data_IF_019560355473
#
_entry.id   IF_019560355473
#
_cell.length_a   1.000
_cell.length_b   1.000
_cell.length_c   1.000
_cell.angle_alpha   90.00
_cell.angle_beta   90.00
_cell.angle_gamma   90.00
#
_symmetry.space_group_name_H-M   'P 1'
#
loop_
_entity.id
_entity.type
_entity.pdbx_description
1 polymer ?
#
# COMPACT_ATOMS: atom_id res chain seq x y z
N UNK A 1 -26.71 6.64 -7.92
CA UNK A 1 -27.27 5.76 -9.35
C UNK A 1 -27.80 7.46 -10.49
N UNK A 2 -28.68 8.72 -9.84
CA UNK A 2 -29.24 9.32 -11.28
C UNK A 2 -28.12 10.20 -11.83
N UNK A 3 -26.76 10.10 -10.50
CA UNK A 3 -25.94 10.94 -11.41
C UNK A 3 -24.64 10.48 -12.80
N UNK A 4 -25.03 9.05 -12.16
CA UNK A 4 -24.05 8.05 -13.45
C UNK A 4 -24.82 7.67 -15.00
N UNK A 5 -25.92 7.94 -14.83
CA UNK A 5 -26.60 8.29 -15.99
C UNK A 5 -26.23 9.06 -16.76
N UNK A 6 -26.68 10.23 -16.04
CA UNK A 6 -26.21 11.36 -16.68
C UNK A 6 -25.04 11.88 -17.74
N UNK A 7 -24.00 10.97 -16.67
CA UNK A 7 -22.54 11.35 -17.46
C UNK A 7 -21.95 10.21 -18.37
N UNK A 8 -23.07 8.94 -18.28
CA UNK A 8 -23.29 8.03 -19.14
C UNK A 8 -23.63 8.98 -20.89
N UNK A 9 -25.25 9.15 -20.67
CA UNK A 9 -25.72 9.95 -21.59
C UNK A 9 -24.73 11.15 -22.03
N UNK A 10 -24.39 12.03 -21.53
CA UNK A 10 -23.55 12.89 -21.83
C UNK A 10 -22.28 12.89 -22.74
N UNK A 11 -21.33 11.41 -22.47
CA UNK A 11 -20.47 10.79 -22.78
C UNK A 11 -20.90 10.13 -24.47
N UNK A 12 -21.89 9.85 -24.52
CA UNK A 12 -22.53 9.15 -25.69
C UNK A 12 -22.34 10.02 -27.04
N UNK A 13 -23.47 11.29 -25.90
CA UNK A 13 -23.67 12.29 -26.84
C UNK A 13 -22.18 13.34 -27.68
N UNK A 14 -21.20 13.35 -26.54
CA UNK A 14 -20.20 13.44 -26.85
C UNK A 14 -19.46 12.75 -27.98
N UNK A 15 -19.13 11.82 -27.94
CA UNK A 15 -18.97 10.57 -28.52
C UNK A 15 -19.29 10.59 -29.91
N UNK A 16 -20.61 10.62 -30.12
CA UNK A 16 -21.36 10.92 -31.46
C UNK A 16 -21.20 12.39 -32.26
N UNK A 17 -20.68 13.11 -31.04
CA UNK A 17 -19.97 14.75 -31.58
C UNK A 17 -19.35 14.66 -32.26
N UNK A 18 -18.03 13.89 -31.74
CA UNK A 18 -16.86 14.12 -32.52
C UNK A 18 -16.57 13.07 -33.36
N UNK A 19 -17.46 11.81 -33.39
CA UNK A 19 -17.33 10.89 -35.05
C UNK A 19 -18.05 11.83 -36.05
N UNK A 20 -18.63 12.75 -36.17
CA UNK A 20 -19.62 13.62 -36.43
C UNK A 20 -18.28 14.70 -37.00
N UNK A 21 -17.65 15.03 -36.74
CA UNK A 21 -16.57 16.45 -36.55
C UNK A 21 -15.62 15.69 -37.44
N UNK A 22 -14.79 14.25 -36.73
CA UNK A 22 -13.63 13.45 -37.73
C UNK A 22 -14.10 13.35 -39.03
N UNK A 23 -15.71 12.91 -39.44
CA UNK A 23 -16.15 12.80 -40.63
C UNK A 23 -15.87 14.59 -41.70
N UNK A 24 -16.69 15.19 -41.01
CA UNK A 24 -16.21 16.85 -41.41
C UNK A 24 -14.83 17.07 -41.77
N UNK A 25 -14.24 16.46 -40.87
CA UNK A 25 -12.58 16.37 -41.03
C UNK A 25 -12.05 16.21 -42.56
N UNK A 26 -12.48 14.41 -42.33
CA UNK A 26 -12.05 13.91 -43.41
C UNK A 26 -12.47 14.50 -44.90
N UNK A 27 -13.60 14.95 -44.83
CA UNK A 27 -14.59 15.61 -46.24
C UNK A 27 -14.53 16.60 -46.79
N UNK A 28 -14.17 17.84 -45.56
CA UNK A 28 -13.88 18.95 -46.07
C UNK A 28 -12.55 19.02 -46.86
N UNK A 29 -12.37 20.32 -47.90
CA UNK A 29 -11.43 20.37 -48.76
C UNK A 29 -10.85 21.76 -48.45
N UNK A 30 -11.45 22.81 -47.72
CA UNK A 30 -11.07 23.71 -47.21
C UNK A 30 -9.98 23.44 -45.90
N UNK A 31 -8.49 24.07 -45.66
CA UNK A 31 -7.51 24.63 -45.30
C UNK A 31 -8.03 24.94 -43.80
N UNK A 32 -9.44 26.49 -44.24
CA UNK A 32 -9.41 26.89 -42.57
C UNK A 32 -10.28 26.35 -41.72
N UNK A 33 -11.53 25.50 -42.86
CA UNK A 33 -12.54 24.75 -41.73
C UNK A 33 -12.02 23.56 -40.95
N UNK A 34 -10.48 23.11 -41.53
CA UNK A 34 -10.26 22.00 -41.16
C UNK A 34 -9.45 22.40 -39.78
N UNK A 35 -8.68 23.57 -40.18
CA UNK A 35 -7.90 23.74 -38.94
C UNK A 35 -9.08 24.22 -37.18
N UNK A 36 -10.13 25.15 -37.89
CA UNK A 36 -11.12 25.00 -36.98
C UNK A 36 -11.52 23.64 -36.55
N UNK A 37 -12.20 22.74 -37.43
CA UNK A 37 -12.88 22.16 -36.76
C UNK A 37 -11.62 20.45 -35.82
N UNK A 38 -10.44 20.60 -36.20
CA UNK A 38 -8.88 20.12 -35.40
C UNK A 38 -9.17 20.58 -34.48
N UNK A 39 -9.63 21.93 -34.02
CA UNK A 39 -9.51 22.43 -32.82
C UNK A 39 -10.89 21.86 -31.88
N UNK A 40 -12.02 22.32 -32.49
CA UNK A 40 -13.16 21.73 -31.77
C UNK A 40 -13.07 20.10 -31.33
N UNK A 41 -12.18 19.42 -32.36
CA UNK A 41 -11.68 17.82 -31.96
C UNK A 41 -11.59 17.95 -30.69
N UNK A 42 -10.23 18.49 -30.80
CA UNK A 42 -9.08 18.17 -29.45
C UNK A 42 -10.09 18.59 -28.28
N UNK A 43 -10.92 19.58 -28.16
CA UNK A 43 -11.07 20.04 -27.19
C UNK A 43 -12.70 19.31 -26.74
N UNK A 44 -13.53 18.60 -27.42
CA UNK A 44 -14.00 17.18 -27.72
C UNK A 44 -13.67 16.31 -27.14
N UNK A 45 -12.15 15.86 -27.66
CA UNK A 45 -11.68 14.77 -26.77
C UNK A 45 -11.02 15.00 -25.41
N UNK A 46 -10.96 16.72 -24.89
CA UNK A 46 -10.31 16.40 -23.96
C UNK A 46 -11.50 16.33 -23.12
N UNK A 47 -12.70 16.68 -23.13
CA UNK A 47 -14.32 16.81 -22.19
C UNK A 47 -14.28 15.01 -22.42
N UNK A 48 -14.27 14.33 -23.32
CA UNK A 48 -14.31 13.19 -23.27
C UNK A 48 -13.52 12.27 -22.29
N UNK A 49 -12.31 12.32 -22.21
CA UNK A 49 -11.31 11.92 -21.70
C UNK A 49 -11.74 12.66 -19.52
N UNK A 50 -11.97 13.68 -19.37
CA UNK A 50 -12.94 14.08 -18.20
C UNK A 50 -13.93 13.39 -17.67
N UNK A 51 -14.89 13.22 -19.00
CA UNK A 51 -16.32 12.50 -18.37
C UNK A 51 -15.96 10.68 -18.26
N UNK A 52 -14.76 10.66 -18.90
CA UNK A 52 -13.91 8.81 -18.49
C UNK A 52 -13.43 8.74 -17.23
N UNK A 53 -12.37 10.18 -16.70
CA UNK A 53 -12.51 10.10 -15.76
C UNK A 53 -12.95 10.17 -14.36
N UNK A 54 -14.20 11.03 -14.42
CA UNK A 54 -15.18 11.05 -13.72
C UNK A 54 -15.68 9.38 -13.16
N UNK A 55 -16.44 9.09 -14.74
CA UNK A 55 -16.64 7.44 -14.34
C UNK A 55 -15.65 6.63 -13.65
N UNK A 56 -14.25 6.50 -14.23
CA UNK A 56 -13.73 5.74 -13.28
C UNK A 56 -13.54 5.87 -12.06
N UNK A 57 -13.40 7.49 -11.14
CA UNK A 57 -13.08 7.44 -9.86
C UNK A 57 -14.55 7.16 -9.22
N UNK A 58 -16.09 7.30 -10.26
CA UNK A 58 -17.10 6.80 -9.64
C UNK A 58 -17.45 5.35 -9.26
N UNK A 59 -16.74 4.57 -10.59
CA UNK A 59 -16.41 3.12 -9.98
C UNK A 59 -15.72 2.89 -9.40
N UNK A 60 -15.01 2.91 -8.50
CA UNK A 60 -14.11 2.79 -7.46
C UNK A 60 -14.70 3.45 -6.10
N UNK A 61 -15.75 3.85 -6.42
CA UNK A 61 -16.86 4.95 -5.14
C UNK A 61 -18.15 3.44 -5.44
N UNK A 62 -18.79 3.14 -6.45
CA UNK A 62 -19.65 2.47 -6.70
C UNK A 62 -19.22 0.75 -6.03
N UNK A 63 -17.78 0.33 -6.13
CA UNK A 63 -17.47 -1.33 -5.83
C UNK A 63 -16.99 -0.87 -4.71
N UNK A 64 -17.09 -0.20 -3.78
CA UNK A 64 -17.14 0.22 -2.22
C UNK A 64 -18.51 0.44 -2.16
N UNK A 65 -19.61 0.62 -2.34
CA UNK A 65 -21.19 0.75 -2.27
C UNK A 65 -21.40 -0.97 -2.29
N UNK A 66 -21.01 -1.68 -3.59
CA UNK A 66 -21.75 -3.38 -3.86
C UNK A 66 -21.24 -4.48 -2.46
N UNK A 67 -20.28 -4.06 -1.58
CA UNK A 67 -19.97 -4.83 -0.15
C UNK A 67 -20.75 -4.38 0.64
N UNK A 68 -21.56 -4.36 0.66
CA UNK A 68 -22.82 -4.34 2.01
C UNK A 68 -22.65 -5.64 2.65
N UNK A 69 -22.28 -6.47 2.93
CA UNK A 69 -22.09 -7.49 3.64
C UNK A 69 -21.34 -7.20 5.20
N UNK A 70 -23.25 -6.72 6.43
CA UNK A 70 -22.82 -6.37 7.15
C UNK A 70 -21.42 -5.65 8.25
N UNK A 71 -22.43 -4.43 8.16
CA UNK A 71 -21.52 -3.80 9.30
C UNK A 71 -21.34 -4.22 10.48
N UNK A 72 -20.46 -5.32 10.75
CA UNK A 72 -19.63 -5.55 11.92
C UNK A 72 -19.28 -4.32 12.31
N UNK A 73 -19.48 -3.48 13.80
CA UNK A 73 -18.36 -2.57 13.90
C UNK A 73 -16.92 -2.99 13.17
N UNK A 74 -16.67 -1.82 11.96
CA UNK A 74 -15.00 -2.73 11.74
C UNK A 74 -14.46 -1.89 12.85
N UNK A 75 -13.28 -2.86 13.54
CA UNK A 75 -12.42 -2.25 14.73
C UNK A 75 -11.76 -0.93 14.04
N UNK A 76 -11.70 -0.19 14.82
CA UNK A 76 -10.50 1.23 14.19
C UNK A 76 -9.53 0.77 13.42
N UNK A 77 -9.36 0.69 12.39
CA UNK A 77 -8.27 0.75 12.14
C UNK A 77 -6.58 0.70 12.59
N UNK A 78 -5.64 -0.14 12.95
CA UNK A 78 -4.64 0.06 13.20
C UNK A 78 -3.51 1.24 12.53
N UNK A 79 -3.61 1.15 11.27
CA UNK A 79 -2.55 2.22 10.37
C UNK A 79 -3.62 3.50 10.87
N UNK A 80 -4.80 3.72 11.21
CA UNK A 80 -5.14 5.13 11.45
C UNK A 80 -4.50 5.34 12.60
N UNK A 81 -4.13 4.95 13.42
CA UNK A 81 -3.78 5.31 14.64
C UNK A 81 -2.09 5.79 14.68
N UNK A 82 -1.29 5.66 13.46
CA UNK A 82 -0.11 5.48 13.35
C UNK A 82 0.12 7.34 12.55
N UNK A 83 0.68 7.86 13.35
CA UNK A 83 1.37 9.36 12.61
C UNK A 83 2.05 9.05 11.50
N UNK A 84 1.82 9.52 10.46
CA UNK A 84 2.86 9.47 9.38
C UNK A 84 3.35 10.84 9.07
N UNK A 85 4.40 10.55 9.45
CA UNK A 85 6.03 11.72 9.29
C UNK A 85 7.03 12.20 7.89
N UNK A 86 7.09 13.09 7.13
CA UNK A 86 8.00 12.45 6.26
C UNK A 86 9.11 12.11 6.55
N UNK A 87 9.52 10.83 4.97
CA UNK A 87 10.84 10.19 5.88
C UNK A 87 11.96 11.00 5.70
N UNK A 88 11.69 11.96 4.85
CA UNK A 88 12.82 12.86 3.75
C UNK A 88 11.93 14.48 3.87
N UNK A 89 12.88 15.54 4.28
CA UNK A 89 12.55 16.55 3.60
C UNK A 89 12.70 16.81 2.56
N UNK A 90 13.38 15.98 1.30
CA UNK A 90 14.16 16.05 -0.42
C UNK A 90 13.16 15.47 -1.11
N UNK A 91 12.58 14.66 -0.33
CA UNK A 91 11.33 13.62 -0.95
C UNK A 91 9.83 14.33 -0.64
N UNK A 92 8.58 14.04 -1.24
CA UNK A 92 7.41 14.15 -1.58
C UNK A 92 6.49 12.97 -2.34
N UNK A 93 7.47 11.53 -1.49
CA UNK A 93 6.58 10.67 -1.76
C UNK A 93 5.57 10.01 -0.43
N UNK A 94 4.30 10.66 -0.47
CA UNK A 94 3.66 10.30 0.47
C UNK A 94 3.64 9.29 0.80
N UNK A 95 3.07 7.99 -0.35
CA UNK A 95 3.22 6.71 -0.15
C UNK A 95 4.19 5.49 0.85
N UNK A 96 5.75 6.20 0.43
CA UNK A 96 6.95 5.86 0.77
C UNK A 96 6.88 6.48 2.47
N UNK A 97 6.65 7.46 2.55
CA UNK A 97 6.30 8.33 3.87
C UNK A 97 5.48 7.36 5.16
N UNK A 98 4.54 6.94 4.67
CA UNK A 98 3.65 6.28 5.12
C UNK A 98 3.84 4.81 5.05
N UNK A 99 4.38 4.23 4.02
CA UNK A 99 5.27 2.60 4.44
C UNK A 99 6.07 2.91 5.58
N UNK A 100 6.97 4.07 5.19
CA UNK A 100 8.15 3.88 6.36
C UNK A 100 7.67 4.21 7.57
N UNK A 101 6.78 5.07 7.78
CA UNK A 101 6.00 5.17 9.49
C UNK A 101 5.75 4.22 10.34
N UNK A 102 5.01 3.42 9.06
CA UNK A 102 4.06 1.99 9.43
C UNK A 102 5.35 0.73 9.95
N UNK A 103 6.72 0.76 8.69
CA UNK A 103 7.46 -0.39 9.30
C UNK A 103 8.11 0.00 10.70
N UNK A 104 8.15 1.68 10.70
CA UNK A 104 9.01 1.80 12.00
C UNK A 104 8.16 1.53 13.54
N UNK A 105 6.61 1.81 13.21
CA UNK A 105 5.85 1.32 14.22
C UNK A 105 5.81 -0.23 14.30
N UNK A 106 5.78 -0.89 13.36
CA UNK A 106 6.17 -2.52 13.51
C UNK A 106 7.51 -2.77 13.89
N UNK A 107 8.81 -2.07 13.81
CA UNK A 107 10.09 -2.11 14.26
C UNK A 107 9.90 -2.08 15.30
N UNK A 108 9.04 -0.71 16.19
CA UNK A 108 9.25 -1.07 17.72
C UNK A 108 8.34 -1.43 18.60
N UNK A 109 7.32 -1.96 17.87
CA UNK A 109 5.74 -2.70 18.58
C UNK A 109 6.16 -3.85 18.66
N UNK A 110 6.08 -4.43 17.68
CA UNK A 110 5.83 -5.59 17.09
C UNK A 110 6.91 -7.06 17.33
N UNK A 111 8.09 -6.59 16.34
CA UNK A 111 9.30 -7.39 16.17
C UNK A 111 9.79 -8.09 17.57
N UNK A 112 10.35 -6.70 18.50
CA UNK A 112 10.81 -7.41 19.33
C UNK A 112 9.89 -8.36 20.34
N UNK A 113 8.65 -8.71 19.95
CA UNK A 113 7.99 -9.42 20.87
C UNK A 113 7.73 -10.80 20.44
N UNK A 114 8.24 -10.79 19.13
CA UNK A 114 8.67 -11.98 18.16
C UNK A 114 9.61 -12.70 18.19
N UNK A 115 9.96 -12.71 19.57
CA UNK A 115 10.94 -13.77 20.31
C UNK A 115 10.90 -14.93 21.03
N UNK A 116 11.36 -15.92 21.68
CA UNK A 116 11.02 -17.12 22.43
C UNK A 116 10.71 -16.40 23.91
N UNK A 117 11.69 -15.54 24.24
CA UNK A 117 11.41 -14.72 25.40
C UNK A 117 9.67 -14.75 25.91
N UNK A 118 9.12 -13.85 24.74
CA UNK A 118 7.57 -13.03 25.01
C UNK A 118 6.67 -14.70 24.41
N UNK A 119 6.79 -14.97 23.30
CA UNK A 119 5.66 -16.04 22.53
C UNK A 119 6.96 -17.66 22.69
N UNK A 120 6.39 -18.62 23.29
CA UNK A 120 6.80 -19.81 23.49
C UNK A 120 5.75 -20.45 22.32
N UNK A 121 6.71 -21.12 21.42
CA UNK A 121 5.98 -22.08 20.78
C UNK A 121 6.55 -23.50 20.49
N UNK A 122 5.88 -24.32 19.87
CA UNK A 122 6.11 -25.82 19.55
C UNK A 122 8.21 -25.68 18.57
N UNK A 123 8.61 -26.81 18.24
CA UNK A 123 9.92 -27.19 17.92
C UNK A 123 9.82 -26.48 16.96
N UNK A 124 8.97 -26.64 16.07
CA UNK A 124 8.87 -26.40 14.27
C UNK A 124 8.75 -24.93 13.99
N UNK A 125 7.26 -24.32 14.96
CA UNK A 125 7.27 -23.28 14.71
C UNK A 125 8.25 -22.01 15.08
N UNK A 126 8.87 -22.72 16.09
CA UNK A 126 9.51 -21.61 17.11
C UNK A 126 11.20 -21.25 15.74
N UNK A 127 11.10 -22.02 15.23
CA UNK A 127 12.65 -22.02 14.07
C UNK A 127 11.82 -20.74 13.29
N UNK A 128 10.20 -21.15 12.78
CA UNK A 128 9.68 -20.02 11.62
C UNK A 128 9.90 -18.70 11.99
N UNK A 129 9.44 -18.72 13.73
CA UNK A 129 8.69 -17.53 14.37
C UNK A 129 10.85 -17.02 13.96
N UNK A 130 11.54 -17.24 14.14
CA UNK A 130 12.99 -17.12 14.91
C UNK A 130 13.48 -16.49 13.69
N UNK A 131 13.08 -17.02 12.42
CA UNK A 131 13.63 -16.49 10.59
C UNK A 131 13.02 -14.98 10.20
N UNK A 132 12.11 -14.37 11.11
CA UNK A 132 11.29 -13.19 10.82
C UNK A 132 12.09 -11.83 11.22
N UNK A 133 12.76 -11.98 12.09
CA UNK A 133 14.09 -10.55 12.59
C UNK A 133 15.02 -10.74 11.67
N UNK A 134 15.94 -11.64 10.87
CA UNK A 134 16.95 -11.85 10.12
C UNK A 134 15.96 -11.41 8.83
N UNK A 135 15.14 -11.46 8.44
CA UNK A 135 14.38 -11.28 6.86
C UNK A 135 14.00 -10.12 7.21
N UNK A 136 13.61 -9.34 8.70
CA UNK A 136 13.15 -7.69 8.46
C UNK A 136 14.70 -7.34 7.98
N UNK A 137 16.02 -7.34 8.62
CA UNK A 137 17.32 -6.73 8.82
C UNK A 137 17.57 -6.87 7.31
N UNK A 138 17.07 -7.69 5.85
CA UNK A 138 17.70 -7.82 5.10
C UNK A 138 16.65 -6.65 4.47
N UNK A 139 15.46 -6.57 4.60
CA UNK A 139 14.11 -5.42 4.23
C UNK A 139 14.98 -3.65 4.39
N UNK A 140 14.96 -3.63 5.82
CA UNK A 140 15.89 -2.43 6.10
C UNK A 140 16.82 -2.07 5.68
N UNK A 141 18.03 -3.33 5.07
CA UNK A 141 19.45 -2.89 4.07
C UNK A 141 18.63 -2.69 2.75
N UNK A 142 17.43 -2.77 2.29
CA UNK A 142 16.76 -2.23 0.92
C UNK A 142 16.68 -1.16 1.10
N UNK A 143 16.10 -0.59 2.21
CA UNK A 143 15.62 0.73 2.56
C UNK A 143 17.16 2.07 2.76
N UNK A 144 18.15 1.27 3.06
CA UNK A 144 19.67 1.88 3.42
C UNK A 144 19.90 2.69 1.93
N UNK A 145 19.93 1.34 1.07
CA UNK A 145 20.62 1.05 -0.76
C UNK A 145 19.15 2.32 -0.99
N UNK A 146 17.95 2.47 -1.07
CA UNK A 146 17.04 3.17 -1.39
C UNK A 146 17.39 4.67 -1.12
N UNK A 147 17.88 4.91 0.41
CA UNK A 147 18.36 6.26 0.75
C UNK A 147 19.91 6.73 0.30
N UNK A 148 20.74 5.75 0.31
CA UNK A 148 21.66 6.28 -1.03
C UNK A 148 21.89 6.63 -2.09
N UNK A 149 20.89 6.10 -2.78
CA UNK A 149 20.54 6.13 -4.30
C UNK A 149 19.57 7.24 -4.25
N UNK A 150 18.99 8.28 -3.45
CA UNK A 150 18.53 9.17 -3.45
C UNK A 150 19.15 10.28 -3.22
N UNK A 151 19.97 10.59 -1.97
CA UNK A 151 21.42 10.82 -1.48
C UNK A 151 22.57 11.17 -3.02
N UNK A 152 22.64 10.33 -3.76
CA UNK A 152 23.49 10.73 -4.96
C UNK A 152 22.56 11.54 -6.22
N UNK A 153 21.08 10.86 -6.51
CA UNK A 153 19.90 12.09 -7.31
C UNK A 153 20.39 13.18 -6.62
N UNK A 154 20.44 13.63 -5.26
CA UNK A 154 19.87 15.05 -4.92
C UNK A 154 21.30 15.78 -4.80
N UNK A 155 22.66 15.06 -5.16
CA UNK A 155 23.43 16.20 -5.27
C UNK A 155 23.94 16.90 -6.19
N UNK A 156 24.46 18.16 -6.36
CA UNK A 156 24.35 19.10 -7.43
C UNK A 156 25.10 19.01 -8.73
N UNK A 157 26.29 18.15 -8.00
CA UNK A 157 27.50 17.98 -9.08
C UNK A 157 27.35 16.80 -9.82
N UNK A 158 25.95 16.01 -10.13
CA UNK A 158 25.19 15.12 -11.26
C UNK A 158 24.58 15.73 -11.91
N UNK A 159 24.29 16.92 -12.19
CA UNK A 159 23.86 17.96 -12.49
C UNK A 159 23.67 18.15 -13.96
N UNK A 160 25.02 17.93 -15.10
CA UNK A 160 25.54 18.23 -15.98
C UNK A 160 25.72 17.41 -17.13
N UNK A 161 26.01 16.12 -16.41
CA UNK A 161 26.37 14.86 -17.26
C UNK A 161 25.84 13.18 -17.30
N UNK A 162 24.35 13.38 -16.19
CA UNK A 162 24.04 12.34 -16.06
C UNK A 162 22.05 12.01 -15.88
N UNK A 163 21.56 12.96 -16.49
CA UNK A 163 20.01 13.48 -16.06
C UNK A 163 19.64 12.61 -16.67
N UNK A 164 19.99 11.35 -17.40
CA UNK A 164 18.95 10.71 -17.98
C UNK A 164 18.89 8.98 -17.45
N UNK A 165 20.17 8.71 -16.90
CA UNK A 165 20.23 7.57 -16.02
C UNK A 165 19.85 7.04 -15.02
N UNK A 166 19.80 7.70 -13.79
CA UNK A 166 19.39 7.10 -12.64
C UNK A 166 17.93 7.23 -12.35
N UNK A 167 16.90 7.77 -12.41
CA UNK A 167 15.89 7.53 -12.05
C UNK A 167 15.51 6.03 -11.65
N UNK A 168 15.96 5.52 -12.92
CA UNK A 168 15.48 3.94 -12.87
C UNK A 168 15.51 2.97 -12.12
N UNK A 169 17.03 3.39 -11.57
CA UNK A 169 17.48 2.44 -10.12
C UNK A 169 16.65 2.74 -9.18
N UNK A 170 16.33 4.09 -8.65
CA UNK A 170 15.45 4.74 -7.52
C UNK A 170 14.19 3.93 -7.53
N UNK A 171 13.79 4.00 -8.74
CA UNK A 171 12.34 3.13 -9.01
C UNK A 171 12.38 2.06 -9.12
N UNK A 172 13.45 1.13 -9.18
CA UNK A 172 14.04 -0.01 -9.02
C UNK A 172 13.95 -0.71 -7.47
N UNK A 173 14.92 0.33 -7.09
CA UNK A 173 14.61 -0.26 -5.35
C UNK A 173 13.39 -0.38 -4.32
N UNK A 174 13.02 0.96 -5.47
CA UNK A 174 11.80 1.49 -4.29
C UNK A 174 10.35 -0.07 -4.67
N UNK A 175 10.44 -0.38 -5.99
CA UNK A 175 9.56 -1.50 -6.06
C UNK A 175 10.06 -2.63 -5.53
N UNK A 176 11.16 -3.10 -5.67
CA UNK A 176 12.05 -4.11 -4.59
C UNK A 176 11.36 -4.33 -2.91
N UNK A 177 11.68 -2.89 -3.31
CA UNK A 177 11.39 -3.04 -1.58
C UNK A 177 9.88 -3.15 -1.07
N UNK A 178 8.79 -2.29 -2.11
CA UNK A 178 7.32 -2.68 -1.61
C UNK A 178 7.42 -4.16 -1.75
N UNK A 179 7.92 -5.08 -3.12
CA UNK A 179 7.71 -5.88 -2.92
C UNK A 179 8.28 -7.18 -1.74
N UNK A 180 9.37 -6.70 -1.02
CA UNK A 180 10.18 -7.58 -0.01
C UNK A 180 9.12 -7.58 1.40
N UNK A 181 8.24 -6.61 1.20
CA UNK A 181 7.96 -5.86 2.59
C UNK A 181 6.49 -6.76 2.21
N UNK A 182 5.17 -7.06 0.86
CA UNK A 182 4.66 -7.63 0.69
C UNK A 182 4.65 -9.06 0.94
N UNK A 183 5.76 -9.21 0.66
CA UNK A 183 6.38 -10.90 0.85
C UNK A 183 6.25 -11.08 2.06
N UNK A 184 6.82 -10.38 3.00
CA UNK A 184 7.36 -10.37 4.07
C UNK A 184 6.52 -10.48 4.94
N UNK A 185 5.47 -9.59 5.24
CA UNK A 185 3.48 -9.52 5.94
C UNK A 185 3.23 -10.56 5.00
N UNK A 186 2.69 -10.75 4.02
CA UNK A 186 2.07 -12.48 3.42
C UNK A 186 2.84 -13.59 4.31
N UNK A 187 4.05 -13.64 4.23
CA UNK A 187 4.35 -15.03 5.43
C UNK A 187 4.00 -14.77 6.55
N UNK A 188 4.40 -13.44 7.56
CA UNK A 188 4.03 -13.00 8.45
C UNK A 188 2.64 -13.55 8.88
N UNK A 189 1.46 -12.89 8.57
CA UNK A 189 0.24 -13.02 8.06
C UNK A 189 -0.11 -14.63 8.01
N UNK A 190 0.67 -15.16 7.18
CA UNK A 190 0.25 -16.79 7.06
C UNK A 190 0.53 -17.72 8.53
N UNK A 191 1.93 -17.24 8.96
CA UNK A 191 2.18 -17.71 10.03
C UNK A 191 1.54 -17.77 11.21
N UNK A 192 0.70 -16.32 11.30
CA UNK A 192 0.19 -15.54 12.76
C UNK A 192 -1.43 -16.83 12.91
N UNK A 193 -2.22 -16.78 11.14
CA UNK A 193 -2.95 -17.33 10.95
C UNK A 193 -3.02 -19.47 11.49
N UNK A 194 -1.82 -19.53 11.27
CA UNK A 194 -1.80 -21.00 11.99
C UNK A 194 -2.13 -20.87 13.02
N UNK A 195 -1.15 -20.14 14.08
CA UNK A 195 -0.73 -19.74 15.41
C UNK A 195 -2.24 -19.63 16.54
N UNK A 196 -3.34 -18.57 15.31
CA UNK A 196 -4.57 -18.05 15.89
C UNK A 196 -5.66 -19.25 15.78
N UNK A 197 -5.56 -19.86 14.62
CA UNK A 197 -6.46 -20.90 14.05
C UNK A 197 -6.32 -22.36 14.91
N UNK A 198 -5.12 -22.87 15.44
CA UNK A 198 -4.43 -23.90 16.29
C UNK A 198 -5.15 -23.26 17.74
N UNK A 199 -5.02 -22.23 18.27
CA UNK A 199 -5.60 -21.90 19.60
C UNK A 199 -6.73 -22.14 19.87
N UNK A 200 -7.83 -21.68 18.47
CA UNK A 200 -8.74 -21.68 18.23
C UNK A 200 -9.88 -23.29 18.51
N UNK A 201 -9.18 -23.97 17.97
CA UNK A 201 -9.35 -25.50 17.98
C UNK A 201 -8.73 -26.14 18.97
N UNK A 202 -8.38 -25.10 20.06
CA UNK A 202 -7.42 -25.74 21.20
C UNK A 202 -6.30 -26.95 20.89
N UNK A 203 -5.82 -26.15 20.07
CA UNK A 203 -4.17 -26.81 19.80
C UNK A 203 -3.10 -26.66 20.60
N UNK A 204 -1.94 -26.77 20.42
CA UNK A 204 -0.83 -26.70 21.53
C UNK A 204 0.65 -26.09 20.79
N UNK A 205 0.16 -25.31 19.35
CA UNK A 205 1.56 -24.59 18.78
C UNK A 205 2.11 -23.62 19.64
N UNK A 206 1.21 -22.81 20.60
CA UNK A 206 1.66 -21.62 21.34
C UNK A 206 1.03 -22.30 22.43
N UNK A 207 2.40 -22.16 23.28
CA UNK A 207 2.97 -23.08 24.76
C UNK A 207 2.10 -22.08 25.91
N UNK A 208 2.43 -20.71 25.71
CA UNK A 208 1.65 -19.60 26.99
C UNK A 208 0.52 -19.18 26.42
N UNK A 209 -0.25 -19.31 25.33
CA UNK A 209 -1.14 -18.51 24.92
C UNK A 209 -1.47 -17.52 25.66
N UNK A 210 -1.82 -17.77 26.94
CA UNK A 210 -2.73 -16.95 28.02
C UNK A 210 -1.43 -16.22 28.61
N UNK A 211 -0.12 -16.38 28.50
CA UNK A 211 1.15 -15.38 29.39
C UNK A 211 0.51 -13.91 29.16
N UNK A 212 1.05 -13.47 30.25
CA UNK A 212 0.86 -11.84 30.66
C UNK A 212 2.03 -11.65 29.60
N UNK A 213 2.26 -10.45 28.77
CA UNK A 213 3.31 -9.88 28.43
C UNK A 213 4.08 -8.69 29.82
N UNK A 214 4.96 -8.61 29.78
CA UNK A 214 5.75 -7.56 30.97
C UNK A 214 6.79 -7.64 29.92
N UNK A 215 6.75 -6.05 29.61
CA UNK A 215 7.82 -5.56 28.88
C UNK A 215 8.77 -5.09 29.76
N UNK A 216 9.65 -4.49 29.73
CA UNK A 216 10.78 -3.50 30.30
C UNK A 216 10.45 -2.48 30.98
N UNK A 217 10.93 -1.64 31.88
CA UNK A 217 10.50 0.00 32.04
C UNK A 217 11.40 0.70 30.87
N UNK A 218 12.49 0.49 30.69
CA UNK A 218 13.40 0.42 29.44
C UNK A 218 12.93 0.01 28.16
N UNK A 219 11.82 -0.08 27.86
CA UNK A 219 11.85 -0.64 26.64
C UNK A 219 10.52 1.01 26.28
N UNK A 220 11.34 1.02 24.88
CA UNK A 220 10.93 2.58 24.41
C UNK A 220 9.44 2.39 24.02
N UNK A 221 8.60 1.35 23.88
CA UNK A 221 7.51 1.34 23.29
C UNK A 221 6.83 0.13 24.39
N UNK A 222 5.71 0.58 25.31
CA UNK A 222 4.81 -0.15 26.00
C UNK A 222 3.46 -1.22 25.65
N UNK A 223 3.64 -0.64 25.01
CA UNK A 223 1.94 -0.49 23.89
C UNK A 223 1.55 -2.15 24.50
N UNK A 224 1.76 -2.98 24.41
CA UNK A 224 0.90 -4.62 24.58
C UNK A 224 1.35 -4.90 25.95
N UNK A 225 2.45 -3.99 26.91
CA UNK A 225 2.47 -4.56 28.40
C UNK A 225 0.98 -4.93 28.76
N UNK A 226 1.25 -6.18 29.41
CA UNK A 226 -0.16 -6.11 30.18
C UNK A 226 -1.44 -7.38 28.94
N UNK A 227 -1.01 -7.84 27.59
CA UNK A 227 -2.06 -7.71 26.81
C UNK A 227 -1.58 -9.33 27.14
N UNK A 228 -1.93 -10.20 26.61
CA UNK A 228 -2.19 -12.08 27.08
C UNK A 228 -1.27 -11.96 24.99
N UNK A 229 -0.41 -12.91 25.79
CA UNK A 229 0.23 -13.56 24.38
C UNK A 229 -0.62 -13.77 22.92
N UNK A 230 -2.23 -14.32 23.21
CA UNK A 230 -2.62 -14.30 22.30
C UNK A 230 -3.40 -13.17 21.39
N UNK A 231 -3.91 -11.74 22.40
CA UNK A 231 -4.48 -10.58 21.85
C UNK A 231 -3.41 -10.19 20.90
N UNK A 232 -2.00 -10.44 21.68
CA UNK A 232 -0.78 -9.39 20.76
C UNK A 232 -0.48 -10.39 19.38
N UNK A 233 -0.48 -11.45 19.30
CA UNK A 233 -0.69 -12.39 18.26
C UNK A 233 -1.84 -11.83 17.10
N UNK A 234 -2.92 -11.58 17.84
CA UNK A 234 -4.30 -11.36 17.12
C UNK A 234 -4.16 -9.44 16.50
N UNK A 235 -3.26 -8.85 17.33
CA UNK A 235 -3.44 -7.24 17.19
C UNK A 235 -2.14 -7.00 15.95
N UNK A 236 -0.95 -8.14 16.24
CA UNK A 236 -0.18 -8.04 15.18
C UNK A 236 -0.56 -8.74 13.65
N UNK A 237 -1.90 -9.56 13.58
CA UNK A 237 -2.58 -9.95 12.85
C UNK A 237 -2.83 -9.23 11.85
N UNK A 238 -3.60 -8.59 12.70
CA UNK A 238 -4.70 -7.39 12.15
C UNK A 238 -4.16 -6.12 11.32
N UNK A 239 -2.40 -5.78 12.09
CA UNK A 239 -1.99 -5.33 11.36
C UNK A 239 -1.35 -5.86 10.12
N UNK A 240 -0.87 -6.69 9.87
CA UNK A 240 -0.33 -7.38 8.85
C UNK A 240 -1.50 -7.44 7.37
N UNK A 241 -2.65 -7.70 8.15
CA UNK A 241 -3.36 -7.75 6.94
C UNK A 241 -3.80 -6.13 6.47
N UNK A 242 -4.23 -5.22 7.15
CA UNK A 242 -4.16 -3.89 6.86
C UNK A 242 -2.94 -3.77 6.00
N UNK A 243 -1.89 -3.65 6.19
CA UNK A 243 -0.71 -3.28 5.90
C UNK A 243 -0.52 -4.20 4.05
N UNK A 244 -0.94 -5.72 4.24
CA UNK A 244 -0.71 -6.00 3.28
C UNK A 244 -2.09 -4.77 2.36
N UNK A 245 -2.94 -5.01 2.55
CA UNK A 245 -4.44 -4.10 2.05
C UNK A 245 -3.54 -2.90 1.60
N UNK A 246 -3.15 -1.97 2.11
CA UNK A 246 -2.39 -0.72 1.98
C UNK A 246 -1.55 -0.93 0.74
N UNK A 247 -0.68 -2.20 1.09
CA UNK A 247 0.47 -2.00 -0.11
C UNK A 247 -0.20 -2.47 -1.19
N UNK A 248 -1.40 -2.93 -1.19
CA UNK A 248 -2.26 -3.43 -2.63
C UNK A 248 -1.81 -4.23 -3.61
N UNK A 249 -1.00 -4.82 -3.36
CA UNK A 249 -0.31 -5.75 -4.36
C UNK A 249 -0.27 -6.69 -4.84
N UNK A 250 -0.46 -7.30 -5.87
CA UNK A 250 -1.45 -8.22 -6.70
C UNK A 250 -0.80 -9.81 -6.13
N UNK A 251 -1.91 -10.67 -5.74
CA UNK A 251 -1.21 -12.15 -5.53
C UNK A 251 -0.96 -12.51 -6.76
N UNK A 252 0.18 -13.14 -6.97
CA UNK A 252 1.58 -13.81 -8.08
C UNK A 252 1.20 -15.09 -7.67
#
# INVERSE_FOLDING_TARGET
>A
MESRERIKSELEIKERILKQLEGVYKTSRDGFQKKRVLKEIEEIKSTIKNLKGKLVIRSFEDDLEEEEEVEEEQPASILSFIEVFPFRNDSRDREIDAVISYMIFYEENYLPILCEYYIKLDFNHSIKRDMFYPRFMEIKKILKEYNYELDILNREEYNSIAFYRDKSIVHKIRHRYLLSLDKYFKDLRSFLDILIDDYKTSGNIVLNPHGILSLSEFERNRRLDGYMVIDCLSELHAFSVEFIRFLGMPNF
#
